data_IF_456785090090
#
_entry.id   IF_456785090090
#
_cell.length_a   1.000
_cell.length_b   1.000
_cell.length_c   1.000
_cell.angle_alpha   90.00
_cell.angle_beta   90.00
_cell.angle_gamma   90.00
#
_symmetry.space_group_name_H-M   'P 1'
#
loop_
_entity.id
_entity.type
_entity.pdbx_description
1 polymer ?
#
# COMPACT_ATOMS: atom_id res chain seq x y z
N UNK A 1 -13.89 17.23 -8.68
CA UNK A 1 -12.92 16.53 -9.48
C UNK A 1 -13.21 15.02 -9.99
N UNK A 2 -12.00 14.81 -10.75
CA UNK A 2 -12.39 13.93 -11.80
C UNK A 2 -12.61 12.71 -11.14
N UNK A 3 -13.23 11.42 -11.30
CA UNK A 3 -12.96 10.02 -11.05
C UNK A 3 -11.50 9.55 -10.40
N UNK A 4 -10.99 9.96 -11.68
CA UNK A 4 -9.52 9.16 -11.73
C UNK A 4 -8.95 10.03 -10.99
N UNK A 5 -8.54 11.26 -10.75
CA UNK A 5 -8.16 12.06 -9.63
C UNK A 5 -8.03 11.61 -8.67
N UNK A 6 -9.27 11.53 -8.02
CA UNK A 6 -9.53 10.82 -6.82
C UNK A 6 -9.32 9.49 -6.15
N UNK A 7 -9.21 8.81 -7.51
CA UNK A 7 -8.55 7.24 -7.20
C UNK A 7 -6.79 7.31 -6.98
N UNK A 8 -6.73 8.37 -8.01
CA UNK A 8 -4.70 8.75 -7.51
C UNK A 8 -4.62 8.63 -5.67
N UNK A 9 -5.38 9.72 -5.41
CA UNK A 9 -5.20 9.91 -4.09
C UNK A 9 -5.22 9.06 -3.10
N UNK A 10 -6.51 8.38 -3.04
CA UNK A 10 -7.14 7.22 -2.27
C UNK A 10 -5.86 6.11 -2.35
N UNK A 11 -5.68 6.20 -3.60
CA UNK A 11 -4.61 4.75 -3.56
C UNK A 11 -3.18 5.39 -2.84
N UNK A 12 -2.68 6.78 -2.91
CA UNK A 12 -2.02 6.94 -2.18
C UNK A 12 -1.44 6.84 -1.24
N UNK A 13 -3.08 7.10 -0.39
CA UNK A 13 -3.53 6.70 0.96
C UNK A 13 -2.94 5.57 1.53
N UNK A 14 -3.54 4.70 0.50
CA UNK A 14 -3.57 3.42 0.94
C UNK A 14 -2.16 2.45 0.64
N UNK A 15 -1.94 3.11 0.50
CA UNK A 15 0.13 2.86 0.14
C UNK A 15 0.46 2.94 1.79
N UNK A 16 0.42 3.98 2.71
CA UNK A 16 0.83 4.10 3.71
C UNK A 16 0.21 2.86 4.66
N UNK A 17 -1.14 3.12 4.92
CA UNK A 17 -2.07 1.69 5.11
C UNK A 17 -1.36 0.57 5.35
N UNK A 18 -0.92 -0.03 3.78
CA UNK A 18 -1.01 -1.53 3.35
C UNK A 18 0.57 -1.25 3.91
N UNK A 19 1.44 -0.27 3.95
CA UNK A 19 3.26 -0.71 3.84
C UNK A 19 2.96 -0.67 5.46
N UNK A 20 1.80 -0.46 6.29
CA UNK A 20 2.58 -0.91 7.80
C UNK A 20 1.84 -2.35 8.38
N UNK A 21 1.53 -2.84 7.58
CA UNK A 21 1.91 -4.67 7.24
C UNK A 21 3.65 -5.12 7.48
N UNK A 22 4.27 -4.29 7.07
CA UNK A 22 5.37 -4.40 7.09
C UNK A 22 6.08 -5.32 6.24
N UNK A 23 7.65 -5.77 5.89
CA UNK A 23 8.14 -6.13 5.06
C UNK A 23 8.09 -7.66 4.98
N UNK A 24 7.60 -8.20 5.88
CA UNK A 24 7.18 -9.87 6.06
C UNK A 24 5.76 -10.36 5.24
N UNK A 25 5.07 -9.34 4.88
CA UNK A 25 4.32 -9.43 4.15
C UNK A 25 4.11 -8.90 2.91
N UNK A 26 3.35 -9.61 1.96
CA UNK A 26 3.74 -9.62 0.22
C UNK A 26 3.14 -8.79 0.09
N UNK A 27 2.28 -8.08 0.63
CA UNK A 27 1.00 -6.48 -0.20
C UNK A 27 2.43 -5.66 0.77
N UNK A 28 2.64 -6.04 1.93
CA UNK A 28 3.33 -4.35 2.47
C UNK A 28 4.67 -4.51 1.60
N UNK A 29 5.25 -5.30 1.21
CA UNK A 29 6.31 -4.94 0.34
C UNK A 29 5.86 -4.62 -1.14
N UNK A 30 4.79 -5.32 -1.63
CA UNK A 30 4.15 -4.70 -2.79
C UNK A 30 4.29 -3.34 -2.55
N UNK A 31 3.37 -2.70 -1.75
CA UNK A 31 2.71 -1.32 -1.02
C UNK A 31 4.58 -0.11 -1.14
N UNK A 32 5.83 -0.63 -0.86
CA UNK A 32 6.86 -0.19 -0.81
C UNK A 32 7.22 -0.17 -1.86
N UNK A 33 7.05 -1.39 -2.85
CA UNK A 33 7.44 -1.03 -3.85
C UNK A 33 6.88 0.20 -4.96
N UNK A 34 5.86 0.24 -4.56
CA UNK A 34 4.76 0.99 -5.48
C UNK A 34 5.61 2.43 -5.03
N UNK A 35 5.63 2.63 -3.53
CA UNK A 35 6.15 3.97 -2.74
C UNK A 35 7.26 4.42 -3.28
N UNK A 36 8.34 3.68 -3.57
CA UNK A 36 9.43 4.01 -3.99
C UNK A 36 9.49 4.03 -5.48
N UNK A 37 8.83 3.27 -6.09
CA UNK A 37 8.43 3.92 -7.91
C UNK A 37 8.11 5.14 -7.59
N UNK A 38 6.95 5.20 -7.61
CA UNK A 38 6.01 6.93 -7.61
C UNK A 38 7.21 8.04 -6.76
N UNK A 39 7.42 7.84 -5.73
CA UNK A 39 9.26 8.92 -5.47
C UNK A 39 9.67 8.87 -6.72
N UNK A 40 10.68 7.60 -6.97
CA UNK A 40 11.28 7.91 -8.20
C UNK A 40 10.70 8.70 -9.36
N UNK A 41 9.54 8.71 -9.66
CA UNK A 41 8.80 8.67 -11.02
C UNK A 41 8.15 10.97 -10.48
N UNK A 42 8.38 11.29 -9.64
CA UNK A 42 8.03 12.14 -9.07
C UNK A 42 6.13 12.28 -8.74
N UNK A 43 5.81 11.03 -8.82
CA UNK A 43 4.21 11.00 -9.15
C UNK A 43 3.88 11.92 -7.48
N UNK A 44 4.30 11.91 -6.43
CA UNK A 44 3.79 12.78 -5.49
C UNK A 44 4.96 14.15 -5.00
N UNK A 45 4.57 14.42 -4.15
CA UNK A 45 5.55 15.16 -3.48
C UNK A 45 5.18 15.48 -1.76
N UNK A 46 6.28 15.42 -0.94
CA UNK A 46 6.29 15.75 -0.08
C UNK A 46 6.40 17.01 0.76
N UNK A 47 5.12 18.06 1.75
CA UNK A 47 5.76 19.30 1.75
C UNK A 47 6.16 19.45 3.57
N UNK A 48 7.33 19.73 3.39
CA UNK A 48 7.86 19.83 5.10
C UNK A 48 7.28 20.78 5.94
N UNK A 49 7.31 22.01 5.10
CA UNK A 49 6.31 22.58 6.10
C UNK A 49 4.65 22.53 6.47
N UNK A 50 4.26 21.78 6.19
CA UNK A 50 3.23 21.36 6.37
C UNK A 50 3.05 19.96 6.91
N UNK A 51 3.87 19.02 6.51
CA UNK A 51 3.78 17.96 6.73
C UNK A 51 2.89 16.91 5.86
N UNK A 52 2.20 16.90 4.85
CA UNK A 52 1.26 16.42 3.89
C UNK A 52 2.11 16.34 2.56
N UNK A 53 1.86 15.10 2.20
CA UNK A 53 1.90 14.30 0.56
C UNK A 53 0.36 15.26 -0.24
N UNK A 54 1.34 15.48 -1.25
CA UNK A 54 0.47 15.84 -2.90
C UNK A 54 0.68 14.80 -3.35
N UNK A 55 0.24 14.70 -4.55
CA UNK A 55 0.10 14.15 -5.44
C UNK A 55 0.22 14.64 -6.91
N UNK A 56 1.20 14.35 -7.67
CA UNK A 56 1.04 15.33 -9.10
C UNK A 56 0.32 13.87 -10.41
N UNK A 57 -0.92 14.70 -10.50
CA UNK A 57 -1.96 13.24 -11.36
C UNK A 57 -1.20 12.79 -12.92
N UNK A 58 -0.83 14.17 -13.26
CA UNK A 58 -0.18 13.62 -14.70
C UNK A 58 1.19 12.34 -14.50
N UNK A 59 2.24 12.39 -13.77
CA UNK A 59 3.28 11.97 -13.05
C UNK A 59 2.54 10.59 -12.18
N UNK A 60 1.56 10.30 -11.47
CA UNK A 60 0.72 9.31 -11.28
C UNK A 60 0.56 8.57 -12.33
N UNK A 61 -0.39 9.33 -13.47
CA UNK A 61 -0.86 8.22 -14.29
C UNK A 61 0.59 7.63 -15.31
N UNK A 62 1.37 8.20 -15.72
CA UNK A 62 2.51 8.01 -15.86
C UNK A 62 3.17 6.80 -15.43
N UNK A 63 3.58 7.04 -14.71
CA UNK A 63 4.19 6.03 -13.03
C UNK A 63 3.44 4.84 -13.16
N UNK A 64 1.84 4.91 -12.71
CA UNK A 64 1.22 3.82 -12.97
C UNK A 64 1.20 2.68 -14.40
N UNK A 65 0.89 3.89 -15.73
CA UNK A 65 1.49 2.76 -16.93
C UNK A 65 2.60 2.12 -16.80
N UNK A 66 3.90 3.31 -16.60
CA UNK A 66 5.19 1.99 -16.49
C UNK A 66 5.45 1.15 -15.71
N UNK A 67 4.72 1.44 -14.31
CA UNK A 67 5.15 0.00 -13.36
C UNK A 67 3.82 -1.05 -13.99
N UNK A 68 2.70 -0.53 -14.01
CA UNK A 68 2.04 -2.10 -14.74
C UNK A 68 2.38 -2.78 -16.11
N UNK A 69 3.56 -1.69 -16.78
CA UNK A 69 4.05 -2.47 -18.14
C UNK A 69 5.34 -2.98 -17.60
N UNK A 70 5.71 -2.53 -16.39
CA UNK A 70 7.28 -3.60 -16.04
C UNK A 70 6.77 -4.62 -14.94
N UNK A 71 5.70 -4.84 -14.56
CA UNK A 71 5.14 -5.97 -13.57
C UNK A 71 4.50 -6.96 -15.02
N UNK A 72 3.91 -6.62 -15.93
CA UNK A 72 2.86 -7.15 -17.04
C UNK A 72 4.18 -8.36 -17.67
N UNK A 73 5.68 -7.32 -18.26
CA UNK A 73 6.23 -8.02 -19.11
C UNK A 73 7.06 -8.78 -18.02
N UNK A 74 7.56 -8.57 -16.79
CA UNK A 74 8.03 -9.92 -15.92
C UNK A 74 7.40 -10.55 -15.45
N UNK A 75 5.97 -10.92 -15.42
CA UNK A 75 5.34 -12.08 -15.26
C UNK A 75 4.62 -12.28 -16.75
N UNK A 76 4.57 -11.91 -17.84
CA UNK A 76 4.67 -12.66 -19.01
C UNK A 76 5.75 -13.35 -19.66
N UNK A 77 6.70 -13.01 -18.95
CA UNK A 77 8.22 -13.48 -19.45
C UNK A 77 8.71 -14.92 -18.46
N UNK A 78 7.71 -14.80 -17.47
CA UNK A 78 8.51 -15.67 -16.47
C UNK A 78 9.60 -15.33 -15.80
N UNK A 79 9.70 -14.78 -15.52
CA UNK A 79 11.24 -13.42 -15.03
C UNK A 79 11.17 -13.75 -13.62
N UNK A 80 11.61 -14.92 -13.12
CA UNK A 80 11.87 -14.69 -11.84
C UNK A 80 12.81 -14.33 -10.61
N UNK A 81 14.29 -14.65 -11.41
CA UNK A 81 15.39 -13.70 -11.05
C UNK A 81 15.14 -12.26 -11.27
N UNK A 82 14.58 -11.65 -12.32
CA UNK A 82 14.22 -10.18 -12.36
C UNK A 82 13.50 -9.62 -11.35
N UNK A 83 12.61 -10.19 -11.11
CA UNK A 83 11.42 -9.95 -9.69
C UNK A 83 12.16 -9.88 -8.80
N UNK A 84 12.55 -11.02 -8.61
CA UNK A 84 13.51 -11.05 -7.39
C UNK A 84 14.61 -10.01 -6.98
N UNK A 85 15.76 -9.50 -8.05
CA UNK A 85 16.27 -8.49 -7.77
C UNK A 85 15.62 -7.25 -7.56
N UNK A 86 14.59 -7.07 -8.60
CA UNK A 86 13.66 -6.12 -7.98
C UNK A 86 13.05 -5.72 -7.12
N UNK A 87 12.26 -6.92 -6.39
CA UNK A 87 12.08 -7.15 -4.92
C UNK A 87 12.97 -6.35 -4.00
N UNK A 88 13.98 -7.16 -4.28
CA UNK A 88 15.42 -7.12 -2.88
C UNK A 88 15.85 -5.44 -2.94
N UNK A 89 15.79 -4.58 -3.87
CA UNK A 89 16.55 -3.40 -4.91
C UNK A 89 15.56 -2.40 -4.45
N UNK A 90 14.54 -2.51 -4.40
CA UNK A 90 12.99 -1.31 -4.31
C UNK A 90 11.85 -1.85 -3.53
N UNK A 91 12.11 -3.20 -2.70
CA UNK A 91 10.63 -3.43 -1.73
C UNK A 91 11.16 -3.09 -0.47
N UNK A 92 12.01 -2.40 0.22
CA UNK A 92 12.79 -1.79 1.01
C UNK A 92 11.69 -0.91 1.60
N UNK A 93 11.78 -0.54 3.23
CA UNK A 93 10.87 0.56 3.66
C UNK A 93 12.37 1.82 3.41
N UNK A 94 12.40 2.64 2.48
CA UNK A 94 13.13 3.80 2.61
C UNK A 94 12.64 4.73 3.85
N UNK A 95 13.95 5.77 3.86
CA UNK A 95 14.01 7.01 4.83
C UNK A 95 13.19 7.94 4.92
N UNK A 96 12.47 7.88 3.34
CA UNK A 96 11.34 8.60 3.15
C UNK A 96 9.67 7.89 3.99
N UNK A 97 10.20 6.77 3.15
CA UNK A 97 8.70 6.02 4.18
C UNK A 97 8.67 5.42 5.22
N UNK A 98 9.87 6.04 5.81
CA UNK A 98 10.06 5.47 7.30
C UNK A 98 9.62 6.46 8.24
N UNK A 99 10.28 7.95 7.85
CA UNK A 99 9.66 9.07 8.54
C UNK A 99 8.15 9.68 8.30
N UNK A 100 7.44 8.91 6.95
CA UNK A 100 5.82 9.06 6.94
C UNK A 100 5.49 8.40 7.69
N UNK A 101 5.69 7.21 8.14
CA UNK A 101 5.26 5.64 8.84
C UNK A 101 5.27 6.24 10.30
N UNK A 102 6.32 6.81 10.82
CA UNK A 102 6.48 7.18 12.09
C UNK A 102 5.47 7.83 12.83
N UNK A 103 5.14 8.68 11.92
CA UNK A 103 3.91 9.73 12.36
C UNK A 103 2.42 9.32 12.68
N UNK A 104 2.60 7.74 12.11
CA UNK A 104 1.01 6.66 11.98
C UNK A 104 1.22 5.86 13.32
N UNK A 105 2.21 6.44 14.39
CA UNK A 105 2.33 4.97 15.44
C UNK A 105 1.46 4.62 15.91
N UNK A 106 0.76 6.12 16.48
CA UNK A 106 -0.45 6.33 17.33
C UNK A 106 -2.08 6.23 16.59
N UNK A 107 -2.02 5.69 15.28
CA UNK A 107 -3.18 5.17 14.91
C UNK A 107 -3.19 3.47 14.70
N UNK A 108 -4.25 2.53 14.76
CA UNK A 108 -4.69 1.14 14.51
C UNK A 108 -4.24 0.96 13.09
N UNK A 109 -3.25 -0.07 12.99
CA UNK A 109 -2.90 -0.33 11.46
C UNK A 109 -4.05 -1.48 11.11
N UNK A 110 -4.63 -2.41 11.61
CA UNK A 110 -6.35 -2.93 10.86
C UNK A 110 -6.73 -3.31 12.18
N UNK A 111 -8.21 -3.33 11.58
CA UNK A 111 -9.42 -4.20 12.67
C UNK A 111 -8.87 -5.80 12.97
N UNK A 112 -9.05 -5.55 14.87
CA UNK A 112 -9.75 -7.50 15.13
C UNK A 112 -11.01 -7.32 15.49
N UNK A 113 -11.59 -8.42 14.08
CA UNK A 113 -13.01 -8.14 14.30
C UNK A 113 -13.46 -9.81 15.09
N UNK A 114 -14.61 -8.64 16.20
CA UNK A 114 -15.32 -10.16 17.32
C UNK A 114 -16.21 -10.58 16.60
N UNK A 115 -15.75 -11.77 16.89
CA UNK A 115 -16.86 -13.14 16.17
C UNK A 115 -17.44 -14.36 16.63
N UNK A 116 -17.98 -15.43 16.74
CA UNK A 116 -18.29 -16.07 17.37
C UNK A 116 -19.72 -16.22 18.20
N UNK A 117 -19.74 -17.57 18.04
CA UNK A 117 -21.82 -17.49 18.93
C UNK A 117 -21.65 -16.91 20.28
N UNK A 118 -21.25 -16.65 20.88
CA UNK A 118 -21.00 -15.90 22.05
C UNK A 118 -20.93 -14.03 21.34
N UNK A 119 -21.56 -14.09 20.46
CA UNK A 119 -21.46 -12.66 19.96
C UNK A 119 -22.95 -12.37 19.36
N UNK A 120 -23.68 -14.04 19.03
CA UNK A 120 -25.13 -14.11 18.69
C UNK A 120 -26.19 -13.73 19.45
N UNK A 121 -25.89 -13.56 20.91
CA UNK A 121 -27.28 -13.12 21.87
C UNK A 121 -27.50 -14.29 22.42
N UNK A 122 -27.56 -15.79 21.27
CA UNK A 122 -28.16 -17.09 21.22
C UNK A 122 -28.56 -17.64 22.76
N UNK A 123 -29.86 -17.79 22.97
CA UNK A 123 -30.03 -18.17 24.79
C UNK A 123 -29.84 -19.81 24.29
N UNK A 124 -29.09 -20.54 25.30
CA UNK A 124 -28.77 -21.59 25.21
C UNK A 124 -30.12 -22.64 24.83
N UNK A 125 -31.40 -22.47 24.47
CA UNK A 125 -32.60 -22.64 24.97
C UNK A 125 -33.19 -23.63 22.95
N UNK A 126 -31.93 -23.50 21.70
CA UNK A 126 -31.92 -23.61 20.42
C UNK A 126 -30.82 -24.74 20.04
N UNK A 127 -30.62 -25.75 21.07
CA UNK A 127 -29.11 -26.96 21.32
C UNK A 127 -30.14 -27.63 21.19
N UNK A 128 -31.05 -28.19 21.30
CA UNK A 128 -32.21 -29.69 21.17
C UNK A 128 -32.75 -30.10 19.63
N UNK A 129 -32.10 -30.67 18.50
CA UNK A 129 -32.14 -31.61 18.81
C UNK A 129 -30.76 -32.18 17.16
#
# INVERSE_FOLDING_TARGET
MSPIKLDHYTFMAGIFSSARFGSTSAHGVASMLRFNYFAQHQAFNFDANTGYYSVNPEKMSKAIKTLSNKILTLQGNGDYTGVEQWVQQHGNVSPQLKAALDRLNNIPVDIVFKQGTEQLDLTEELVQE
#
